data_IF_604941506365
#
_entry.id   IF_604941506365
#
_cell.length_a   1.000
_cell.length_b   1.000
_cell.length_c   1.000
_cell.angle_alpha   90.00
_cell.angle_beta   90.00
_cell.angle_gamma   90.00
#
_symmetry.space_group_name_H-M   'P 1'
#
loop_
_entity.id
_entity.type
_entity.pdbx_description
1 polymer ?
#
# COMPACT_ATOMS: atom_id res chain seq x y z
N UNK A 1 9.13 22.81 0.27
CA UNK A 1 9.07 22.47 2.00
C UNK A 1 7.95 20.90 2.13
N UNK A 2 8.99 20.50 2.70
CA UNK A 2 8.69 18.94 2.93
C UNK A 2 7.55 18.99 3.52
N UNK A 3 6.55 18.07 2.80
CA UNK A 3 5.45 17.89 3.43
C UNK A 3 5.44 17.43 4.33
N UNK A 4 4.68 17.16 5.61
CA UNK A 4 4.43 16.22 6.54
C UNK A 4 3.80 15.25 6.48
N UNK A 5 4.07 13.83 7.05
CA UNK A 5 3.91 12.70 6.86
C UNK A 5 2.57 12.50 7.69
N UNK A 6 1.34 12.30 7.06
CA UNK A 6 0.27 11.91 7.88
C UNK A 6 0.51 10.87 8.89
N UNK A 7 -0.28 10.49 10.08
CA UNK A 7 0.09 9.33 10.04
C UNK A 7 -0.78 8.57 9.55
N UNK A 8 -1.63 8.36 8.57
CA UNK A 8 -2.27 7.74 7.55
C UNK A 8 -1.25 6.73 6.35
N UNK A 9 -0.65 8.20 5.95
CA UNK A 9 0.49 7.85 5.25
C UNK A 9 1.42 6.95 5.98
N UNK A 10 2.28 7.20 6.93
CA UNK A 10 3.03 6.70 7.83
C UNK A 10 2.42 4.98 8.01
N UNK A 11 0.91 4.54 8.48
CA UNK A 11 0.38 3.60 8.74
C UNK A 11 0.72 3.08 6.96
N UNK A 12 0.81 3.38 5.92
CA UNK A 12 0.40 3.27 4.58
C UNK A 12 2.00 2.49 4.31
N UNK A 13 2.79 3.28 4.72
CA UNK A 13 4.64 2.81 4.17
C UNK A 13 5.24 2.19 5.53
N UNK A 14 4.49 1.43 6.74
CA UNK A 14 4.56 0.38 7.60
C UNK A 14 4.19 -0.78 6.91
N UNK A 15 3.04 -0.81 6.26
CA UNK A 15 2.35 -1.51 5.72
C UNK A 15 3.06 -2.13 4.63
N UNK A 16 3.70 -1.60 4.06
CA UNK A 16 4.42 -1.48 2.61
C UNK A 16 6.04 -2.13 3.03
N UNK A 17 6.16 -1.98 4.43
CA UNK A 17 7.44 -2.57 4.83
C UNK A 17 7.20 -4.41 5.07
N UNK A 18 6.07 -4.31 5.72
CA UNK A 18 5.78 -5.88 6.55
C UNK A 18 5.03 -6.45 5.32
N UNK A 19 4.55 -5.68 4.23
CA UNK A 19 4.22 -6.93 2.94
C UNK A 19 5.81 -7.36 2.44
N UNK A 20 6.44 -6.74 2.14
CA UNK A 20 7.59 -6.67 1.61
C UNK A 20 8.48 -8.14 2.54
N UNK A 21 8.65 -7.69 3.66
CA UNK A 21 9.21 -8.56 4.80
C UNK A 21 8.07 -10.21 4.50
N UNK A 22 6.97 -9.67 4.34
CA UNK A 22 6.31 -11.36 4.27
C UNK A 22 6.45 -11.83 2.80
N UNK A 23 6.53 -10.87 1.86
CA UNK A 23 6.92 -11.80 0.19
C UNK A 23 8.58 -12.64 0.51
N UNK A 24 9.42 -11.93 1.20
CA UNK A 24 10.70 -11.99 1.04
C UNK A 24 10.45 -13.53 2.30
N UNK A 25 9.95 -13.48 3.12
CA UNK A 25 9.34 -15.31 4.24
C UNK A 25 8.03 -14.96 4.74
N UNK A 26 8.07 -16.27 3.14
CA UNK A 26 6.50 -16.40 3.44
C UNK A 26 6.05 -16.89 4.92
N UNK A 27 6.79 -17.92 5.59
CA UNK A 27 6.80 -17.90 6.68
C UNK A 27 6.29 -17.09 7.91
N UNK A 28 6.07 -16.11 7.63
CA UNK A 28 5.39 -14.65 8.54
C UNK A 28 4.02 -15.11 8.46
N UNK A 29 3.42 -14.98 9.48
CA UNK A 29 2.00 -14.55 9.93
C UNK A 29 1.69 -13.32 9.44
N UNK A 30 0.59 -12.61 9.40
CA UNK A 30 -0.05 -11.16 9.35
C UNK A 30 0.68 -10.36 11.35
N UNK A 31 0.32 -11.34 11.83
CA UNK A 31 0.59 -11.09 13.55
C UNK A 31 2.13 -10.96 13.81
N UNK A 32 2.35 -11.71 12.90
CA UNK A 32 4.18 -11.92 13.52
C UNK A 32 4.62 -10.52 12.71
N UNK A 33 4.46 -10.33 11.17
CA UNK A 33 5.28 -8.87 10.96
C UNK A 33 4.81 -7.78 11.70
N UNK A 34 3.43 -7.62 12.52
CA UNK A 34 2.77 -6.17 12.97
C UNK A 34 3.65 -5.94 13.94
N UNK A 35 4.16 -7.37 14.99
CA UNK A 35 4.70 -7.16 16.04
C UNK A 35 6.20 -7.04 15.85
N UNK A 36 6.88 -7.49 14.39
CA UNK A 36 8.24 -7.68 14.32
C UNK A 36 8.27 -5.85 13.57
N UNK A 37 7.34 -5.20 13.23
CA UNK A 37 7.18 -4.19 12.79
C UNK A 37 6.92 -2.73 13.82
N UNK A 38 6.37 -3.12 15.03
CA UNK A 38 6.07 -2.66 15.97
C UNK A 38 7.92 -2.56 16.49
N UNK A 39 8.29 -3.56 16.87
CA UNK A 39 9.55 -3.55 17.60
C UNK A 39 10.80 -3.09 17.29
N UNK A 40 10.79 -2.80 15.70
CA UNK A 40 11.32 -2.72 14.94
C UNK A 40 11.83 -1.43 15.05
N UNK A 41 10.52 -0.68 14.73
CA UNK A 41 9.93 0.49 14.74
C UNK A 41 11.39 1.53 13.79
N UNK A 42 11.10 1.36 12.19
CA UNK A 42 12.23 1.57 11.24
C UNK A 42 12.47 3.51 12.34
N UNK A 43 13.45 3.49 11.89
CA UNK A 43 14.40 4.83 12.03
C UNK A 43 13.70 5.66 10.95
N UNK A 44 12.57 5.89 11.21
CA UNK A 44 11.66 7.42 10.12
C UNK A 44 12.05 8.39 11.17
N UNK A 45 12.82 8.97 11.04
CA UNK A 45 13.17 10.01 11.74
C UNK A 45 12.65 11.28 11.19
N UNK A 46 11.75 12.15 11.78
CA UNK A 46 11.77 13.16 11.67
C UNK A 46 13.13 14.40 11.54
N UNK A 47 12.94 15.58 11.15
CA UNK A 47 13.86 16.37 11.10
C UNK A 47 14.28 16.96 12.55
N UNK A 48 13.65 16.75 13.62
CA UNK A 48 13.51 16.97 15.04
C UNK A 48 13.76 15.71 15.97
N UNK A 49 14.44 14.46 14.96
CA UNK A 49 14.53 13.36 15.71
C UNK A 49 13.43 12.51 16.80
N UNK A 50 12.51 13.33 16.34
CA UNK A 50 10.38 12.93 16.92
C UNK A 50 10.78 12.12 15.83
N UNK A 51 9.94 10.64 16.01
CA UNK A 51 9.35 9.91 15.39
C UNK A 51 7.85 10.48 14.99
N UNK A 52 7.58 10.33 13.40
CA UNK A 52 6.13 10.38 12.94
C UNK A 52 5.10 9.93 13.57
N UNK A 53 4.14 10.51 14.33
CA UNK A 53 2.68 9.79 14.46
C UNK A 53 2.34 8.29 13.07
N UNK A 54 2.07 7.56 13.95
CA UNK A 54 1.70 6.22 12.88
C UNK A 54 0.15 6.33 13.28
N UNK A 55 -0.93 6.06 12.59
CA UNK A 55 -2.15 5.27 13.14
C UNK A 55 -1.80 4.11 12.75
N UNK A 56 -1.71 3.40 14.27
CA UNK A 56 -1.34 1.43 14.59
C UNK A 56 -3.01 1.16 13.62
N UNK A 57 -3.79 1.58 14.28
CA UNK A 57 -4.94 1.29 14.25
C UNK A 57 -5.25 0.43 12.38
N UNK A 58 -5.09 1.56 11.83
CA UNK A 58 -4.81 1.80 10.32
C UNK A 58 -3.96 0.74 9.53
N UNK A 59 -2.49 0.77 10.38
CA UNK A 59 -1.54 -0.20 9.83
C UNK A 59 -1.35 -1.80 10.34
N UNK A 60 -2.70 -2.07 11.54
CA UNK A 60 -2.94 -3.41 11.66
C UNK A 60 -3.47 -3.77 10.77
N UNK A 61 -4.84 -3.03 10.45
CA UNK A 61 -6.02 -2.96 9.40
C UNK A 61 -5.49 -3.49 8.24
N UNK A 62 -4.82 -2.19 7.48
CA UNK A 62 -4.25 -3.25 6.27
C UNK A 62 -3.75 -4.63 6.52
N UNK A 63 -2.64 -4.89 7.14
CA UNK A 63 -2.43 -5.96 7.32
C UNK A 63 -2.65 -7.33 7.07
N UNK A 64 -3.52 -6.91 8.20
CA UNK A 64 -4.45 -7.74 8.26
C UNK A 64 -5.34 -8.36 7.19
N UNK A 65 -6.21 -7.20 7.02
CA UNK A 65 -7.05 -7.70 5.96
C UNK A 65 -6.53 -8.16 4.33
N UNK A 66 -5.22 -7.67 4.43
CA UNK A 66 -4.60 -8.01 2.97
C UNK A 66 -4.26 -9.44 2.93
N UNK A 67 -3.49 -9.92 4.43
CA UNK A 67 -3.11 -10.80 4.11
C UNK A 67 -4.40 -12.17 4.39
N UNK A 68 -5.55 -11.50 4.58
CA UNK A 68 -6.51 -12.41 5.21
C UNK A 68 -7.50 -12.74 3.46
N UNK A 69 -7.04 -11.87 2.54
CA UNK A 69 -7.91 -12.08 1.06
C UNK A 69 -6.72 -12.10 0.20
N UNK A 70 -5.42 -12.08 0.12
CA UNK A 70 -4.18 -11.68 -0.58
C UNK A 70 -4.67 -12.34 -1.95
N UNK A 71 -5.05 -13.47 -2.30
CA UNK A 71 -5.66 -14.08 -3.32
C UNK A 71 -6.46 -12.89 -3.88
N UNK A 72 -7.39 -12.58 -3.52
CA UNK A 72 -8.99 -11.88 -3.93
C UNK A 72 -8.27 -10.57 -4.28
N UNK A 73 -7.32 -9.48 -4.05
CA UNK A 73 -6.67 -8.72 -4.00
C UNK A 73 -5.77 -8.73 -5.78
N UNK A 74 -5.12 -9.63 -5.57
CA UNK A 74 -3.92 -10.26 -6.70
C UNK A 74 -5.17 -10.50 -7.63
N UNK A 75 -6.12 -11.47 -7.65
CA UNK A 75 -6.72 -11.39 -8.78
C UNK A 75 -7.25 -9.86 -9.67
N UNK A 76 -8.25 -9.24 -8.84
CA UNK A 76 -8.74 -8.24 -9.14
C UNK A 76 -7.46 -7.09 -9.53
N UNK A 77 -6.12 -7.29 -9.49
CA UNK A 77 -5.49 -6.28 -10.13
C UNK A 77 -4.70 -6.78 -11.45
N UNK A 78 -4.51 -8.22 -11.36
CA UNK A 78 -4.18 -9.22 -12.70
C UNK A 78 -5.00 -8.56 -14.06
N UNK A 79 -6.11 -8.00 -14.29
CA UNK A 79 -6.40 -7.84 -15.67
C UNK A 79 -6.13 -6.48 -16.03
N UNK A 80 -5.12 -5.87 -15.40
CA UNK A 80 -5.02 -4.21 -15.22
C UNK A 80 -3.80 -4.25 -15.45
N UNK A 81 -2.87 -5.07 -15.29
CA UNK A 81 -1.28 -5.17 -15.45
C UNK A 81 -0.85 -5.30 -16.81
N UNK A 82 -0.26 -4.02 -16.84
CA UNK A 82 0.61 -4.19 -18.25
C UNK A 82 1.39 -5.45 -18.16
N UNK A 83 1.96 -6.39 -16.81
CA UNK A 83 2.51 -7.40 -17.38
C UNK A 83 2.81 -8.32 -16.20
N UNK A 84 2.81 -9.25 -16.33
CA UNK A 84 2.46 -10.63 -15.28
C UNK A 84 2.97 -10.24 -13.80
N UNK A 85 2.11 -10.38 -13.08
CA UNK A 85 1.93 -10.43 -11.72
C UNK A 85 3.78 -10.91 -11.66
N UNK A 86 4.01 -11.93 -11.79
CA UNK A 86 5.78 -12.17 -11.52
C UNK A 86 6.51 -11.44 -12.04
N UNK A 87 6.15 -10.12 -12.65
CA UNK A 87 7.19 -9.76 -13.39
C UNK A 87 6.98 -8.13 -12.63
N UNK A 88 6.33 -8.05 -11.52
CA UNK A 88 5.67 -6.70 -10.65
C UNK A 88 6.75 -6.58 -9.94
N UNK A 89 7.68 -5.73 -9.53
CA UNK A 89 8.92 -6.16 -8.46
C UNK A 89 7.90 -5.93 -6.74
N UNK A 90 8.48 -6.22 -5.66
CA UNK A 90 7.88 -6.55 -4.73
C UNK A 90 7.46 -5.62 -3.92
N UNK A 91 7.82 -4.39 -4.31
CA UNK A 91 7.71 -2.51 -3.97
C UNK A 91 6.30 -2.80 -4.77
N UNK A 92 6.61 -2.75 -5.57
CA UNK A 92 5.02 -2.40 -6.53
C UNK A 92 4.19 -3.41 -6.08
N UNK A 93 3.84 -4.14 -5.84
CA UNK A 93 3.10 -5.16 -5.61
C UNK A 93 2.44 -4.88 -4.14
N UNK A 94 3.54 -4.56 -3.47
CA UNK A 94 3.19 -4.23 -1.64
C UNK A 94 1.89 -2.54 -1.97
N UNK A 95 2.51 -1.65 -3.06
CA UNK A 95 1.52 -0.53 -2.84
C UNK A 95 0.34 -1.11 -3.06
N UNK A 96 0.23 -1.69 -4.93
CA UNK A 96 -1.00 -2.11 -5.24
C UNK A 96 -2.27 -2.91 -4.66
N UNK A 97 -1.56 -3.66 -3.32
CA UNK A 97 -2.11 -4.41 -2.56
C UNK A 97 -3.01 -3.29 -1.54
N UNK A 98 -2.50 -2.82 -1.05
CA UNK A 98 -2.81 -1.49 -0.06
C UNK A 98 -3.71 -0.86 -0.88
N UNK A 99 -3.79 -0.43 -1.82
CA UNK A 99 -4.60 0.63 -2.88
C UNK A 99 -6.00 -0.09 -2.99
N UNK A 100 -5.60 -1.32 -3.41
CA UNK A 100 -6.96 -2.03 -3.57
C UNK A 100 -7.54 -2.34 -2.37
N UNK A 101 -7.01 -2.88 -1.46
CA UNK A 101 -7.81 -3.14 -0.02
C UNK A 101 -8.54 -1.74 0.22
N UNK A 102 -7.57 -0.66 0.37
CA UNK A 102 -8.65 0.64 0.12
C UNK A 102 -9.42 1.07 -0.65
N UNK A 103 -9.58 0.58 -2.05
CA UNK A 103 -10.64 0.82 -2.85
C UNK A 103 -11.52 0.20 -2.69
N UNK A 104 -11.20 -1.32 -1.99
CA UNK A 104 -12.60 -2.10 -1.95
C UNK A 104 -13.05 -1.94 -0.87
N UNK A 105 -12.61 -1.19 0.39
CA UNK A 105 -13.27 -1.39 1.96
C UNK A 105 -13.68 0.17 1.99
N UNK A 106 -12.42 0.70 1.95
CA UNK A 106 -12.70 2.12 2.67
C UNK A 106 -13.11 3.17 2.00
N UNK A 107 -14.92 2.86 1.33
CA UNK A 107 -15.97 3.37 0.69
C UNK A 107 -15.72 5.02 0.72
N UNK A 108 -15.49 5.75 1.93
CA UNK A 108 -15.87 7.07 2.51
C UNK A 108 -14.26 7.53 2.06
N UNK A 109 -13.27 6.96 1.60
CA UNK A 109 -12.02 7.40 1.08
C UNK A 109 -12.11 8.19 -0.63
N UNK A 110 -12.19 8.74 -1.08
CA UNK A 110 -12.02 9.24 -2.45
C UNK A 110 -10.99 8.54 -3.34
N UNK A 111 -11.54 8.35 -3.83
CA UNK A 111 -10.79 7.05 -5.21
C UNK A 111 -9.27 8.12 -5.10
N UNK A 112 -9.47 9.56 -5.77
CA UNK A 112 -8.56 10.32 -5.84
C UNK A 112 -7.49 10.23 -4.47
N UNK A 113 -7.78 10.76 -3.27
CA UNK A 113 -6.60 10.05 -2.38
C UNK A 113 -6.30 9.02 -2.16
N UNK A 114 -6.70 8.09 -2.53
CA UNK A 114 -6.69 6.33 -2.41
C UNK A 114 -4.96 6.58 -3.71
N UNK A 115 -5.49 6.98 -4.49
CA UNK A 115 -4.31 6.62 -5.82
C UNK A 115 -3.17 7.76 -5.25
N UNK A 116 -3.51 9.04 -5.08
CA UNK A 116 -2.47 9.98 -4.36
C UNK A 116 -1.68 10.08 -3.55
N UNK A 117 -1.82 8.84 -2.85
CA UNK A 117 -0.86 8.22 -1.79
C UNK A 117 -0.07 7.02 -1.89
N UNK A 118 -0.79 6.15 -2.77
CA UNK A 118 0.13 5.22 -3.43
C UNK A 118 0.57 5.53 -4.05
N UNK A 119 0.66 6.74 -5.23
CA UNK A 119 1.49 7.13 -6.44
C UNK A 119 2.66 8.26 -4.98
N UNK A 120 2.28 8.77 -4.28
CA UNK A 120 2.83 9.56 -3.46
C UNK A 120 4.35 8.31 -2.81
N UNK A 121 3.85 7.22 -2.29
CA UNK A 121 4.55 6.32 -1.89
C UNK A 121 5.92 5.56 -2.92
N UNK A 122 5.09 5.19 -3.88
CA UNK A 122 5.56 4.84 -5.37
C UNK A 122 6.94 5.61 -5.99
N UNK A 123 6.82 6.87 -5.64
CA UNK A 123 7.91 7.65 -6.07
C UNK A 123 8.90 8.06 -4.53
N UNK A 124 8.60 8.02 -3.10
CA UNK A 124 9.58 7.64 -2.31
C UNK A 124 10.60 6.28 -2.34
N UNK A 125 9.73 5.12 -3.02
CA UNK A 125 10.15 4.10 -2.54
C UNK A 125 10.43 2.88 -3.82
N UNK A 126 9.50 3.34 -5.00
CA UNK A 126 9.95 2.24 -6.22
C UNK A 126 11.29 3.23 -7.03
N UNK A 127 11.24 2.11 -7.78
CA UNK A 127 12.51 2.90 -9.20
C UNK A 127 11.58 3.75 -9.98
N UNK A 128 12.30 3.84 -10.64
CA UNK A 128 12.42 4.95 -11.87
C UNK A 128 10.70 4.47 -12.60
N UNK A 129 9.82 5.61 -12.77
CA UNK A 129 8.95 5.02 -13.55
C UNK A 129 7.64 4.17 -13.11
N UNK A 130 8.03 3.71 -11.90
CA UNK A 130 6.72 2.76 -11.00
C UNK A 130 5.30 4.05 -10.67
N UNK A 131 5.49 4.73 -10.21
CA UNK A 131 4.42 5.59 -10.17
C UNK A 131 3.35 5.74 -11.27
N UNK A 132 3.85 5.81 -12.03
CA UNK A 132 3.33 5.93 -13.31
C UNK A 132 2.76 4.62 -14.01
N UNK A 133 3.60 3.74 -13.42
CA UNK A 133 2.57 2.01 -13.61
C UNK A 133 1.44 1.81 -12.84
N UNK A 134 1.90 2.33 -11.57
CA UNK A 134 0.87 2.55 -10.36
C UNK A 134 -0.58 2.51 -10.69
N UNK A 135 -0.01 4.02 -10.95
CA UNK A 135 -1.42 5.19 -11.44
C UNK A 135 -2.28 4.80 -12.22
N UNK A 136 -1.67 4.27 -13.88
CA UNK A 136 -2.08 3.55 -14.67
C UNK A 136 -3.07 1.95 -14.33
N UNK A 137 -2.44 1.28 -13.40
CA UNK A 137 -3.57 0.06 -12.99
C UNK A 137 -4.46 0.42 -11.93
N UNK A 138 -3.82 1.44 -10.84
CA UNK A 138 -4.98 1.66 -10.35
C UNK A 138 -6.43 2.52 -10.53
N UNK A 139 -5.48 3.35 -11.50
CA UNK A 139 -7.27 3.92 -12.24
C UNK A 139 -8.51 3.26 -12.80
N UNK A 140 -7.63 1.89 -13.67
CA UNK A 140 -8.45 0.99 -13.87
C UNK A 140 -8.84 0.20 -13.16
N UNK A 141 -8.40 -0.17 -12.26
CA UNK A 141 -8.51 -0.89 -10.70
C UNK A 141 -10.50 0.07 -10.43
N UNK A 142 -10.03 1.30 -10.13
CA UNK A 142 -10.66 1.95 -9.37
C UNK A 142 -12.22 2.09 -9.86
N UNK A 143 -12.50 2.28 -11.10
CA UNK A 143 -13.42 2.06 -12.16
C UNK A 143 -14.21 0.82 -11.86
N UNK A 144 -13.29 -0.28 -12.10
CA UNK A 144 -13.71 -1.45 -11.78
C UNK A 144 -14.90 -1.58 -10.84
N UNK A 145 -14.00 -1.45 -9.24
CA UNK A 145 -14.82 -1.48 -8.35
C UNK A 145 -15.25 -0.71 -7.78
N UNK A 146 -15.19 0.58 -8.07
CA UNK A 146 -16.21 1.83 -7.91
C UNK A 146 -17.30 2.08 -8.66
N UNK A 147 -17.75 1.40 -9.35
CA UNK A 147 -18.24 1.74 -10.87
C UNK A 147 -17.53 3.00 -11.75
N UNK A 148 -18.14 2.56 -13.26
CA UNK A 148 -17.87 4.12 -13.57
C UNK A 148 -19.00 5.08 -13.71
N UNK A 149 -18.13 6.32 -13.53
CA UNK A 149 -19.08 7.44 -13.17
C UNK A 149 -19.78 7.85 -14.47
N UNK A 150 -21.23 8.41 -14.11
CA UNK A 150 -22.27 8.08 -15.05
C UNK A 150 -22.48 9.40 -15.46
N UNK A 151 -21.86 10.20 -16.54
CA UNK A 151 -22.08 11.33 -16.79
C UNK A 151 -23.41 11.74 -17.23
#
# INVERSE_FOLDING_TARGET
>A
MATTRTPQRMARELALQALYQGFLNPDYTASGLIVNLQETKPIIESRNGKRPAVNEDFFQELVKGIYAHIDRYQKALKPFLSRSWEEVDWIEKAILLIAAYELKNHLHTPTSVIIDEAVGIAKTYGKEGSYKFINGVLDKLADALRGVKIN
#
